data_IF_299214689067
#
_entry.id   IF_299214689067
#
_cell.length_a   1.000
_cell.length_b   1.000
_cell.length_c   1.000
_cell.angle_alpha   90.00
_cell.angle_beta   90.00
_cell.angle_gamma   90.00
#
_symmetry.space_group_name_H-M   'P 1'
#
loop_
_entity.id
_entity.type
_entity.pdbx_description
1 polymer ?
#
# COMPACT_ATOMS: atom_id res chain seq x y z
N UNK A 1 10.40 -8.66 8.19
CA UNK A 1 10.80 -7.92 10.07
C UNK A 1 9.66 -8.90 10.58
N UNK A 2 9.82 -9.87 11.69
CA UNK A 2 8.72 -10.67 11.72
C UNK A 2 7.76 -10.32 13.22
N UNK A 3 6.76 -9.86 12.58
CA UNK A 3 5.52 -10.35 14.03
C UNK A 3 5.65 -11.32 14.16
N UNK A 4 6.07 -10.91 16.09
CA UNK A 4 6.18 -12.16 17.11
C UNK A 4 4.44 -12.21 17.29
N UNK A 5 4.01 -13.18 17.53
CA UNK A 5 2.88 -13.22 17.93
C UNK A 5 2.72 -12.38 19.39
N UNK A 6 1.57 -11.66 19.61
CA UNK A 6 1.59 -11.08 20.92
C UNK A 6 2.44 -9.96 20.59
N UNK A 7 3.05 -9.12 19.68
CA UNK A 7 3.89 -7.83 19.27
C UNK A 7 3.35 -7.19 18.35
N UNK A 8 2.04 -6.94 17.87
CA UNK A 8 1.44 -6.20 16.94
C UNK A 8 1.16 -4.86 17.36
N UNK A 9 1.31 -4.69 18.63
CA UNK A 9 1.62 -2.88 19.07
C UNK A 9 2.53 -2.66 18.76
N UNK A 10 3.84 -3.12 18.45
CA UNK A 10 5.01 -2.59 18.16
C UNK A 10 4.91 -2.24 17.17
N UNK A 11 4.52 -2.84 15.45
CA UNK A 11 4.73 -2.53 14.53
C UNK A 11 3.75 -0.96 14.39
N UNK A 12 2.61 -0.67 15.35
CA UNK A 12 1.82 0.37 15.18
C UNK A 12 3.08 1.78 15.79
N UNK A 13 3.21 1.20 16.99
CA UNK A 13 4.34 2.39 17.45
C UNK A 13 5.19 2.68 16.82
N UNK A 14 6.30 1.65 16.11
CA UNK A 14 7.71 1.78 15.58
C UNK A 14 7.31 2.17 13.93
N UNK A 15 5.90 2.78 13.94
CA UNK A 15 5.98 3.13 12.51
C UNK A 15 6.98 5.09 11.62
N UNK A 16 7.40 4.92 12.68
CA UNK A 16 8.38 6.40 12.47
C UNK A 16 9.98 5.41 11.67
N UNK A 17 10.10 4.25 12.29
CA UNK A 17 11.14 3.14 11.80
C UNK A 17 11.22 2.73 10.68
N UNK A 18 9.46 2.51 10.21
CA UNK A 18 9.27 1.42 9.30
C UNK A 18 9.12 2.85 7.92
N UNK A 19 8.79 4.05 7.99
CA UNK A 19 9.09 4.94 7.74
C UNK A 19 10.16 5.26 6.71
N UNK A 20 11.30 5.45 7.79
CA UNK A 20 12.39 5.80 7.70
C UNK A 20 12.88 4.58 6.35
N UNK A 21 12.90 3.69 7.14
CA UNK A 21 13.50 2.66 6.54
C UNK A 21 12.90 2.15 4.84
N UNK A 22 11.16 2.61 4.68
CA UNK A 22 11.00 2.22 3.49
C UNK A 22 11.32 3.62 2.46
N UNK A 23 11.39 5.01 3.36
CA UNK A 23 12.11 5.87 2.63
C UNK A 23 13.50 6.00 2.16
N UNK A 24 13.92 5.31 2.76
CA UNK A 24 15.83 4.98 2.57
C UNK A 24 15.84 4.00 1.23
N UNK A 25 15.15 3.09 1.20
CA UNK A 25 15.21 1.91 0.15
C UNK A 25 14.55 2.65 -1.02
N UNK A 26 13.35 3.90 -0.97
CA UNK A 26 12.98 4.54 -2.36
C UNK A 26 14.29 5.18 -2.48
N UNK A 27 14.95 6.16 -1.56
CA UNK A 27 16.14 7.12 -1.62
C UNK A 27 17.53 6.31 -2.56
N UNK A 28 17.95 5.53 -1.93
CA UNK A 28 18.73 4.98 -2.88
C UNK A 28 18.46 4.17 -4.34
N UNK A 29 17.38 4.39 -4.61
CA UNK A 29 16.92 3.84 -6.11
C UNK A 29 16.81 4.98 -6.91
N UNK A 30 17.23 6.36 -6.36
CA UNK A 30 16.94 7.49 -7.13
C UNK A 30 18.20 7.83 -7.86
N UNK A 31 17.45 8.04 -9.21
CA UNK A 31 18.83 8.23 -10.53
C UNK A 31 19.58 6.89 -10.74
N UNK A 32 19.33 5.59 -9.75
CA UNK A 32 19.56 4.54 -10.61
C UNK A 32 18.24 3.91 -11.77
N UNK A 33 17.08 4.00 -11.46
CA UNK A 33 16.04 3.34 -11.99
C UNK A 33 14.72 4.33 -12.49
N UNK A 34 14.00 4.42 -13.56
CA UNK A 34 13.04 5.70 -13.61
C UNK A 34 11.77 5.45 -13.03
N UNK A 35 11.49 3.57 -12.51
CA UNK A 35 10.39 4.09 -11.42
C UNK A 35 10.82 2.84 -10.28
N UNK A 36 10.17 2.66 -9.52
CA UNK A 36 10.17 1.35 -8.34
C UNK A 36 8.30 1.71 -8.20
N UNK A 37 8.46 0.13 -8.02
CA UNK A 37 7.35 -0.43 -7.42
C UNK A 37 7.25 -1.05 -6.36
N UNK A 38 6.13 -0.64 -5.61
CA UNK A 38 6.36 -1.41 -4.25
C UNK A 38 4.59 -1.59 -3.51
N UNK A 39 4.67 -2.35 -3.21
CA UNK A 39 3.20 -3.22 -2.27
C UNK A 39 3.02 -2.20 -0.73
N UNK A 40 4.06 -1.61 -0.53
CA UNK A 40 4.21 -0.84 1.03
C UNK A 40 4.28 0.69 0.41
N UNK A 41 3.19 1.33 0.06
CA UNK A 41 3.59 3.20 -0.27
C UNK A 41 4.10 3.70 1.12
N UNK A 42 4.79 4.68 1.30
CA UNK A 42 5.60 5.72 2.34
C UNK A 42 3.75 5.97 3.27
N UNK A 43 3.03 6.01 2.40
CA UNK A 43 1.34 6.67 2.82
C UNK A 43 1.11 5.87 3.83
N UNK A 44 0.80 3.99 4.05
CA UNK A 44 1.18 3.38 4.36
C UNK A 44 1.27 3.34 6.34
N UNK A 45 2.38 3.82 6.28
CA UNK A 45 3.03 4.16 7.69
C UNK A 45 2.32 4.93 8.71
N UNK A 46 1.52 5.70 7.65
CA UNK A 46 0.39 6.99 8.13
C UNK A 46 -0.69 6.38 8.77
N UNK A 47 -0.82 5.52 7.52
CA UNK A 47 -2.51 4.30 8.52
C UNK A 47 -1.90 3.86 9.34
N UNK A 48 -1.40 3.14 9.09
CA UNK A 48 -1.02 2.12 10.61
C UNK A 48 -0.26 2.77 12.19
N UNK A 49 -0.17 3.79 12.30
CA UNK A 49 0.49 4.46 13.25
C UNK A 49 -0.48 4.52 13.90
N UNK A 50 -0.70 4.41 15.29
CA UNK A 50 -1.66 4.51 16.29
C UNK A 50 -1.69 6.25 16.78
N UNK A 51 -2.81 6.78 16.21
CA UNK A 51 -3.11 8.11 16.70
C UNK A 51 -2.84 8.53 18.13
N UNK A 52 -2.86 7.72 19.11
CA UNK A 52 -2.92 7.99 20.50
C UNK A 52 -1.17 8.10 21.17
N UNK A 53 -0.44 7.68 19.98
CA UNK A 53 0.96 7.94 20.65
C UNK A 53 2.17 8.49 19.51
N UNK A 54 1.33 8.48 18.37
CA UNK A 54 1.86 9.19 17.19
C UNK A 54 1.49 10.71 17.53
N UNK A 55 3.10 11.37 17.17
CA UNK A 55 2.73 12.95 17.01
C UNK A 55 2.50 13.18 15.66
N UNK A 56 1.61 14.22 15.79
CA UNK A 56 0.99 14.64 14.78
C UNK A 56 1.89 15.52 13.34
N UNK A 57 3.39 15.15 13.83
CA UNK A 57 4.37 16.04 12.86
C UNK A 57 4.71 14.84 12.50
N UNK A 58 4.75 13.66 12.84
CA UNK A 58 4.79 12.20 12.02
C UNK A 58 3.87 12.32 10.72
N UNK A 59 2.50 12.41 10.70
CA UNK A 59 1.95 12.85 9.63
C UNK A 59 2.46 13.43 8.71
N UNK A 60 2.39 14.64 8.69
CA UNK A 60 3.23 16.10 8.02
C UNK A 60 4.43 15.26 7.52
N UNK A 61 5.27 14.52 8.36
CA UNK A 61 6.61 14.30 7.72
C UNK A 61 6.10 13.53 6.58
N UNK A 62 5.21 12.44 6.89
CA UNK A 62 5.15 11.19 5.79
C UNK A 62 4.17 12.03 4.76
N UNK A 63 3.62 13.14 4.53
CA UNK A 63 2.90 13.90 3.41
C UNK A 63 4.02 14.51 3.08
N UNK A 64 4.94 15.11 3.34
CA UNK A 64 5.86 16.29 3.12
C UNK A 64 7.15 14.96 2.19
N UNK A 65 7.49 13.77 2.63
CA UNK A 65 8.25 12.93 2.08
C UNK A 65 7.69 12.10 0.79
N UNK A 66 6.25 12.08 1.00
CA UNK A 66 5.87 10.93 -0.03
C UNK A 66 5.59 12.29 -1.41
N UNK A 67 5.11 13.37 -0.85
CA UNK A 67 5.06 14.53 -2.15
C UNK A 67 6.23 14.82 -2.89
N UNK A 68 7.40 14.36 -2.61
CA UNK A 68 8.71 14.47 -3.16
C UNK A 68 8.80 13.19 -3.97
N UNK A 69 8.17 11.99 -4.75
CA UNK A 69 8.13 11.62 -5.45
C UNK A 69 6.10 11.84 -6.06
N UNK A 70 6.65 11.59 -7.49
CA UNK A 70 5.90 11.27 -8.65
C UNK A 70 5.05 9.68 -7.88
N UNK A 71 3.70 9.76 -7.65
CA UNK A 71 3.32 8.30 -7.41
C UNK A 71 2.27 8.47 -8.01
N UNK A 72 2.19 6.76 -8.35
CA UNK A 72 0.90 6.57 -9.16
C UNK A 72 0.39 5.02 -7.93
N UNK A 73 -1.10 5.46 -7.65
CA UNK A 73 -1.46 4.87 -6.44
C UNK A 73 -2.47 3.46 -7.00
N UNK A 74 -2.27 2.06 -6.78
CA UNK A 74 -3.14 0.74 -7.03
C UNK A 74 -3.56 0.78 -6.16
N UNK A 75 -4.95 0.82 -6.12
CA UNK A 75 -5.83 -0.50 -5.16
C UNK A 75 -5.93 -1.26 -5.72
N UNK A 76 -5.80 -2.23 -4.89
CA UNK A 76 -5.91 -4.32 -5.26
C UNK A 76 -6.76 -4.63 -4.25
N UNK A 77 -8.14 -4.85 -5.31
CA UNK A 77 -9.00 -5.23 -4.79
C UNK A 77 -9.40 -6.29 -4.90
N UNK A 78 -9.88 -7.53 -3.87
CA UNK A 78 -10.26 -9.21 -4.52
C UNK A 78 -11.68 -9.39 -4.68
N UNK A 79 -11.91 -9.68 -5.70
CA UNK A 79 -13.38 -10.25 -5.69
C UNK A 79 -13.80 -10.60 -4.73
N UNK A 80 -15.32 -10.13 -3.80
CA UNK A 80 -15.74 -10.69 -2.73
C UNK A 80 -16.81 -11.54 -2.72
N UNK A 81 -16.78 -12.17 -4.10
CA UNK A 81 -17.41 -13.64 -4.61
C UNK A 81 -16.46 -15.01 -4.70
N UNK A 82 -15.09 -14.92 -4.28
CA UNK A 82 -14.34 -15.60 -4.22
C UNK A 82 -14.67 -16.60 -3.08
N UNK A 83 -14.82 -18.23 -3.08
CA UNK A 83 -14.95 -18.96 -2.23
C UNK A 83 -13.74 -19.08 -1.44
N UNK A 84 -14.29 -19.03 0.21
CA UNK A 84 -12.94 -19.01 1.34
C UNK A 84 -12.14 -19.78 1.40
N UNK A 85 -12.09 -21.54 0.44
CA UNK A 85 -11.06 -22.38 0.02
C UNK A 85 -10.24 -21.28 -0.57
N UNK A 86 -10.36 -20.39 -1.17
CA UNK A 86 -9.35 -19.38 -2.21
C UNK A 86 -8.34 -18.21 -1.00
N UNK A 87 -8.85 -18.22 0.19
CA UNK A 87 -8.31 -17.76 1.11
C UNK A 87 -7.17 -18.22 1.95
N UNK A 88 -5.77 -18.62 1.74
CA UNK A 88 -4.55 -18.77 2.30
C UNK A 88 -4.61 -17.87 3.52
N UNK A 89 -4.74 -18.59 4.30
CA UNK A 89 -4.53 -17.78 5.45
C UNK A 89 -3.29 -17.82 5.96
N UNK A 90 -2.35 -18.65 5.54
CA UNK A 90 -0.80 -19.17 6.12
C UNK A 90 -0.22 -17.62 5.82
N UNK A 91 0.57 -17.18 6.94
CA UNK A 91 1.01 -15.90 7.17
C UNK A 91 0.58 -14.65 7.18
N UNK A 92 -0.74 -14.85 7.45
CA UNK A 92 -2.26 -13.87 7.63
C UNK A 92 -2.73 -13.22 8.87
N UNK A 93 -2.43 -12.01 9.31
CA UNK A 93 -2.66 -11.35 10.66
C UNK A 93 -3.93 -11.55 10.55
N UNK A 94 -4.94 -11.31 9.53
CA UNK A 94 -6.23 -11.00 9.04
C UNK A 94 -7.42 -11.95 8.47
N UNK A 95 -8.19 -12.48 9.09
CA UNK A 95 -9.42 -12.77 8.61
C UNK A 95 -9.92 -12.15 7.56
N UNK A 96 -10.74 -12.75 6.52
CA UNK A 96 -11.74 -12.59 5.29
C UNK A 96 -12.48 -11.42 5.87
N UNK A 97 -12.96 -10.70 6.86
CA UNK A 97 -14.23 -10.09 7.19
C UNK A 97 -12.93 -8.97 7.88
N UNK A 98 -12.00 -8.96 8.82
CA UNK A 98 -11.10 -8.13 9.03
C UNK A 98 -10.02 -7.19 8.12
N UNK A 99 -9.85 -7.89 6.95
CA UNK A 99 -9.00 -7.53 5.95
C UNK A 99 -10.23 -6.46 4.77
N UNK A 100 -11.72 -7.14 4.93
CA UNK A 100 -12.73 -6.18 4.13
C UNK A 100 -13.09 -4.84 5.24
N UNK A 101 -13.14 -5.24 6.68
CA UNK A 101 -12.73 -3.79 7.36
C UNK A 101 -11.85 -2.82 7.21
N UNK A 102 -10.47 -3.82 6.88
CA UNK A 102 -9.43 -2.48 6.64
C UNK A 102 -8.90 -1.82 5.41
N UNK A 103 -9.69 -2.85 4.62
CA UNK A 103 -10.10 -2.17 3.01
C UNK A 103 -11.43 -0.86 3.42
N UNK A 104 -12.23 -0.52 3.89
CA UNK A 104 -13.04 0.42 4.10
C UNK A 104 -12.07 1.45 4.62
N UNK A 105 -11.24 1.44 6.21
CA UNK A 105 -10.63 2.30 6.58
C UNK A 105 -9.25 2.71 5.24
N UNK A 106 -8.58 1.56 4.66
CA UNK A 106 -7.48 2.29 4.08
C UNK A 106 -8.51 3.04 2.92
N UNK A 107 -9.41 3.01 2.55
CA UNK A 107 -10.06 3.96 1.14
C UNK A 107 -10.29 5.21 2.03
N UNK A 108 -11.17 5.28 3.08
CA UNK A 108 -11.56 6.36 3.63
C UNK A 108 -10.06 7.24 4.27
N UNK A 109 -8.99 6.33 4.45
CA UNK A 109 -8.19 7.20 4.81
C UNK A 109 -7.23 7.94 3.69
N UNK A 110 -7.55 7.05 2.77
CA UNK A 110 -7.01 7.97 1.36
C UNK A 110 -7.74 9.42 0.43
N UNK A 111 -8.63 8.82 0.37
CA UNK A 111 -10.03 9.83 0.39
C UNK A 111 -9.63 11.34 1.44
N UNK A 112 -9.72 11.13 2.89
CA UNK A 112 -9.25 11.64 3.62
C UNK A 112 -8.11 12.74 3.32
N UNK A 113 -6.98 12.03 2.83
CA UNK A 113 -5.72 12.62 2.38
C UNK A 113 -5.64 12.84 1.25
N UNK A 114 -6.77 12.98 -0.09
CA UNK A 114 -6.92 13.39 -1.40
C UNK A 114 -6.04 12.37 -1.99
N UNK A 115 -5.70 11.74 -1.72
CA UNK A 115 -4.81 10.94 -2.08
C UNK A 115 -5.77 10.32 -3.89
N UNK A 116 -5.32 10.27 -4.90
CA UNK A 116 -5.97 10.17 -6.02
C UNK A 116 -5.69 8.44 -6.58
N UNK A 117 -6.36 7.40 -6.22
CA UNK A 117 -5.93 5.98 -6.75
C UNK A 117 -6.78 5.22 -8.02
N UNK A 118 -6.08 4.53 -8.64
CA UNK A 118 -6.55 3.61 -9.47
C UNK A 118 -7.48 2.09 -8.99
N UNK A 119 -8.48 1.67 -9.13
CA UNK A 119 -9.29 0.43 -8.94
C UNK A 119 -8.54 -0.33 -9.25
N UNK A 120 -7.34 -1.79 -8.94
CA UNK A 120 -7.60 -3.04 -9.31
C UNK A 120 -8.53 -4.07 -8.74
N UNK A 121 -9.14 -4.94 -9.82
CA UNK A 121 -10.22 -5.62 -9.53
C UNK A 121 -9.77 -6.57 -9.89
N UNK A 122 -9.44 -8.19 -8.63
CA UNK A 122 -8.55 -9.42 -8.85
C UNK A 122 -9.57 -10.02 -9.01
N UNK A 123 -9.44 -10.82 -10.58
CA UNK A 123 -10.62 -11.52 -10.42
C UNK A 123 -10.59 -13.08 -10.26
N UNK A 124 -11.27 -14.07 -9.63
CA UNK A 124 -11.18 -15.39 -9.14
C UNK A 124 -10.37 -16.32 -10.49
N UNK A 125 -9.98 -15.55 -11.21
CA UNK A 125 -9.47 -16.52 -12.52
C UNK A 125 -7.84 -17.19 -12.31
N UNK A 126 -7.76 -18.43 -12.86
CA UNK A 126 -6.66 -18.61 -12.75
C UNK A 126 -5.03 -17.35 -13.09
N UNK A 127 -5.25 -16.77 -14.21
CA UNK A 127 -4.63 -15.95 -14.66
C UNK A 127 -4.50 -14.45 -14.00
N UNK A 128 -5.13 -14.79 -12.37
CA UNK A 128 -5.71 -13.60 -11.56
C UNK A 128 -4.58 -12.16 -11.48
N UNK A 129 -3.00 -12.80 -11.36
CA UNK A 129 -2.11 -12.14 -11.26
C UNK A 129 -1.43 -11.71 -13.03
N UNK A 130 -1.43 -12.39 -13.61
CA UNK A 130 -1.29 -11.21 -15.43
C UNK A 130 -2.45 -10.51 -15.38
N UNK A 131 -3.95 -10.85 -15.25
CA UNK A 131 -4.77 -9.87 -15.42
C UNK A 131 -4.72 -8.64 -14.80
N UNK A 132 -4.34 -8.35 -13.13
CA UNK A 132 -3.98 -7.37 -12.70
C UNK A 132 -2.39 -6.82 -13.26
N UNK A 133 -1.48 -7.23 -13.38
CA UNK A 133 -0.23 -6.95 -14.09
C UNK A 133 -0.87 -5.87 -15.49
N UNK A 134 -1.79 -6.51 -16.11
CA UNK A 134 -2.39 -5.93 -17.59
C UNK A 134 -2.71 -4.83 -17.37
N UNK A 135 -3.74 -4.65 -16.62
CA UNK A 135 -4.60 -3.34 -15.90
C UNK A 135 -3.73 -2.55 -15.57
N UNK A 136 -2.50 -2.73 -14.93
CA UNK A 136 -1.45 -1.63 -13.98
C UNK A 136 -0.81 -1.37 -15.22
N UNK A 137 -0.52 -2.17 -15.98
CA UNK A 137 0.31 -1.78 -17.47
C UNK A 137 -0.54 -0.76 -18.60
N UNK A 138 -1.80 -1.01 -18.59
CA UNK A 138 -2.56 -0.40 -19.24
C UNK A 138 -2.74 0.88 -19.03
N UNK A 139 -2.95 1.09 -17.52
CA UNK A 139 -3.11 2.35 -16.64
C UNK A 139 -1.99 3.30 -17.00
N UNK A 140 -0.79 2.67 -16.83
CA UNK A 140 0.28 3.64 -16.94
C UNK A 140 0.81 4.09 -18.31
N UNK A 141 0.35 3.30 -19.68
CA UNK A 141 0.31 3.28 -20.71
C UNK A 141 -0.54 4.81 -21.22
N UNK A 142 -2.23 4.53 -20.89
CA UNK A 142 -2.86 5.55 -20.54
C UNK A 142 -2.63 6.74 -20.51
N UNK A 143 -1.72 6.86 -19.34
CA UNK A 143 -1.06 8.06 -18.52
C UNK A 143 0.05 8.52 -19.21
N UNK A 144 0.44 8.10 -20.20
CA UNK A 144 1.82 8.23 -20.85
C UNK A 144 3.38 8.22 -19.88
N UNK A 145 3.21 7.68 -18.83
CA UNK A 145 4.04 7.15 -17.33
C UNK A 145 5.18 7.09 -18.38
N UNK A 146 5.29 5.92 -19.05
CA UNK A 146 6.66 5.56 -19.50
C UNK A 146 7.52 6.42 -20.82
N UNK A 147 6.58 7.60 -20.85
CA UNK A 147 7.14 8.57 -22.33
C UNK A 147 7.88 9.90 -21.35
N UNK A 148 7.80 10.03 -20.15
CA UNK A 148 8.32 11.15 -19.64
C UNK A 148 9.83 10.83 -19.34
N UNK A 149 10.23 11.78 -20.22
CA UNK A 149 11.56 12.12 -20.00
C UNK A 149 12.65 12.85 -19.65
#
# INVERSE_FOLDING_TARGET
>A
YLVTAGREWQLREEQLYLFAKQHHELFIQRGNYRCAVTDSPLLLTAFYAAPDVTPQSFYQCVRDYNDKFENIYFFITRDIGAPESVFDNSGRVHNRTESLEKEKQQRAFLDQWGVQYTDINVTSSPNAEDDCALQIYNTLLAQNWFKKD
#
